data_IF_369750026216
#
_entry.id   IF_369750026216
#
_cell.length_a   1.000
_cell.length_b   1.000
_cell.length_c   1.000
_cell.angle_alpha   90.00
_cell.angle_beta   90.00
_cell.angle_gamma   90.00
#
_symmetry.space_group_name_H-M   'P 1'
#
loop_
_entity.id
_entity.type
_entity.pdbx_description
1 polymer ?
#
# COMPACT_ATOMS: atom_id res chain seq x y z
N UNK A 1 12.20 -12.32 -64.47
CA UNK A 1 11.83 -13.47 -64.30
C UNK A 1 13.08 -14.51 -63.39
N UNK A 2 12.62 -15.07 -62.19
CA UNK A 2 11.79 -15.35 -61.91
C UNK A 2 11.82 -15.78 -59.92
N UNK A 3 10.77 -15.69 -59.06
CA UNK A 3 11.45 -15.82 -57.90
C UNK A 3 11.05 -17.37 -57.77
N UNK A 4 11.94 -18.17 -57.00
CA UNK A 4 11.28 -19.45 -55.75
C UNK A 4 12.03 -19.06 -54.62
N UNK A 5 10.49 -19.36 -53.67
CA UNK A 5 10.30 -19.09 -52.23
C UNK A 5 11.08 -20.71 -51.58
N UNK A 6 11.05 -20.49 -50.60
CA UNK A 6 10.63 -21.56 -49.85
C UNK A 6 11.37 -21.50 -47.79
N UNK A 7 11.00 -21.98 -47.02
CA UNK A 7 9.59 -22.20 -46.81
C UNK A 7 9.61 -22.16 -45.09
N UNK A 8 9.63 -21.23 -44.64
CA UNK A 8 9.47 -20.88 -42.99
C UNK A 8 8.56 -22.19 -42.41
N UNK A 9 9.51 -23.12 -41.32
CA UNK A 9 8.25 -24.39 -40.70
C UNK A 9 7.81 -23.34 -39.36
N UNK A 10 7.09 -23.19 -39.09
CA UNK A 10 6.18 -22.73 -38.44
C UNK A 10 5.68 -24.09 -37.58
N UNK A 11 6.16 -24.25 -36.13
CA UNK A 11 5.87 -24.97 -35.11
C UNK A 11 4.14 -25.27 -34.75
N UNK A 12 3.76 -25.69 -35.21
CA UNK A 12 2.21 -25.60 -34.44
C UNK A 12 2.22 -26.55 -33.05
N UNK A 13 2.24 -25.59 -32.15
CA UNK A 13 1.80 -25.89 -30.48
C UNK A 13 0.61 -26.03 -30.46
N UNK A 14 0.21 -27.39 -30.02
CA UNK A 14 -1.11 -27.90 -29.97
C UNK A 14 -2.08 -27.69 -29.26
N UNK A 15 -3.27 -27.02 -29.41
CA UNK A 15 -3.98 -26.47 -28.29
C UNK A 15 -4.41 -27.04 -27.53
N UNK A 16 -4.36 -26.00 -26.26
CA UNK A 16 -4.60 -27.08 -24.76
C UNK A 16 -6.33 -27.46 -24.54
N UNK A 17 -6.54 -28.63 -24.35
CA UNK A 17 -8.24 -28.77 -23.83
C UNK A 17 -8.33 -27.92 -22.64
N UNK A 18 -9.76 -27.60 -22.79
CA UNK A 18 -10.52 -26.65 -21.99
C UNK A 18 -10.34 -27.24 -20.54
N UNK A 19 -9.67 -26.72 -19.02
CA UNK A 19 -9.68 -27.02 -18.11
C UNK A 19 -11.17 -27.28 -17.49
N UNK A 20 -11.61 -28.28 -16.69
CA UNK A 20 -13.44 -28.86 -16.29
C UNK A 20 -13.10 -28.20 -15.10
N UNK A 21 -14.32 -27.85 -15.17
CA UNK A 21 -14.20 -26.71 -13.77
C UNK A 21 -14.61 -27.33 -12.54
N UNK A 22 -13.31 -27.14 -11.91
CA UNK A 22 -13.82 -27.73 -10.26
C UNK A 22 -14.58 -27.20 -9.34
N UNK A 23 -15.79 -27.64 -9.11
CA UNK A 23 -16.79 -27.31 -8.66
C UNK A 23 -16.52 -27.81 -6.97
N UNK A 24 -16.28 -26.77 -5.77
CA UNK A 24 -16.46 -27.50 -5.08
C UNK A 24 -17.20 -27.96 -4.60
N UNK A 25 -16.70 -29.53 -3.22
CA UNK A 25 -17.73 -30.56 -2.61
C UNK A 25 -17.95 -29.61 -1.15
N UNK A 26 -18.85 -29.45 -1.61
CA UNK A 26 -20.02 -28.83 0.05
C UNK A 26 -19.97 -29.81 1.02
N UNK A 27 -19.15 -29.64 2.28
CA UNK A 27 -19.51 -30.38 3.35
C UNK A 27 -20.52 -29.56 4.39
N UNK A 28 -20.90 -30.24 4.93
CA UNK A 28 -22.14 -29.72 6.41
C UNK A 28 -21.81 -29.43 7.33
N UNK A 29 -22.71 -28.77 7.92
CA UNK A 29 -22.71 -27.56 9.13
C UNK A 29 -22.12 -28.55 10.12
N UNK A 30 -21.26 -27.80 11.00
CA UNK A 30 -21.10 -27.64 12.24
C UNK A 30 -22.06 -27.39 13.14
N UNK A 31 -22.42 -28.05 14.22
CA UNK A 31 -23.05 -27.51 15.02
C UNK A 31 -22.65 -27.09 16.32
N UNK A 32 -23.21 -26.08 16.81
CA UNK A 32 -22.86 -25.25 17.81
C UNK A 32 -22.49 -26.69 19.44
N UNK A 33 -21.85 -25.82 20.83
CA UNK A 33 -21.84 -26.23 21.70
C UNK A 33 -20.74 -27.42 22.01
N UNK A 34 -19.63 -27.07 22.72
CA UNK A 34 -19.65 -27.56 24.23
C UNK A 34 -18.30 -26.36 24.64
N UNK A 35 -18.53 -25.52 25.51
CA UNK A 35 -17.69 -24.88 26.55
C UNK A 35 -17.22 -25.95 27.55
N UNK A 36 -15.70 -26.51 27.72
CA UNK A 36 -15.14 -27.20 28.86
C UNK A 36 -15.18 -25.74 30.24
N UNK A 37 -15.45 -25.59 31.09
CA UNK A 37 -15.34 -25.03 32.63
C UNK A 37 -14.67 -26.08 33.02
N UNK A 38 -12.89 -25.68 33.74
CA UNK A 38 -12.25 -26.11 34.53
C UNK A 38 -11.79 -24.95 35.54
N UNK A 39 -11.39 -25.37 36.72
CA UNK A 39 -11.45 -24.84 37.75
C UNK A 39 -10.12 -24.08 38.34
N UNK A 40 -11.05 -23.24 39.26
CA UNK A 40 -10.12 -22.73 40.18
C UNK A 40 -8.71 -23.11 41.02
N UNK A 41 -7.69 -22.17 40.43
CA UNK A 41 -6.40 -22.11 41.61
C UNK A 41 -6.16 -21.36 42.04
N UNK A 42 -6.56 -20.93 43.41
CA UNK A 42 -6.30 -20.23 44.62
C UNK A 42 -4.89 -20.68 44.73
N UNK A 43 -3.80 -19.36 44.36
CA UNK A 43 -2.74 -18.97 44.89
C UNK A 43 -2.35 -17.87 45.81
N UNK A 44 -2.45 -17.50 47.01
CA UNK A 44 -2.37 -16.46 47.49
C UNK A 44 -1.12 -16.35 48.07
N UNK A 45 0.09 -15.70 47.89
CA UNK A 45 0.74 -15.25 48.75
C UNK A 45 1.40 -13.91 48.63
N UNK A 46 0.57 -12.99 49.42
CA UNK A 46 1.30 -11.80 50.21
C UNK A 46 2.53 -10.60 49.48
N UNK A 47 1.73 -9.63 48.83
CA UNK A 47 2.97 -8.53 48.60
C UNK A 47 3.71 -7.88 49.31
N UNK A 48 4.57 -7.50 49.82
CA UNK A 48 5.20 -6.40 48.69
C UNK A 48 6.82 -5.74 48.61
N UNK A 49 6.94 -5.59 47.51
CA UNK A 49 8.25 -4.54 47.55
C UNK A 49 8.43 -3.61 46.49
N UNK A 50 8.01 -2.56 46.85
CA UNK A 50 8.31 -1.31 46.01
C UNK A 50 9.43 -1.08 44.96
N UNK A 51 8.88 -1.64 44.12
CA UNK A 51 10.09 -0.77 43.11
C UNK A 51 9.09 0.06 41.99
N UNK A 52 10.22 1.57 42.28
CA UNK A 52 9.84 2.72 41.52
C UNK A 52 9.78 2.27 40.25
N UNK A 53 8.60 2.27 39.56
CA UNK A 53 8.42 2.13 38.19
C UNK A 53 8.86 3.63 37.16
N UNK A 54 9.76 3.99 36.43
CA UNK A 54 10.20 4.66 35.90
C UNK A 54 9.07 5.47 35.60
N UNK A 55 8.75 6.80 34.94
CA UNK A 55 7.54 7.17 35.04
C UNK A 55 7.83 7.43 33.07
N UNK A 56 6.85 6.25 32.24
CA UNK A 56 6.66 6.62 31.00
C UNK A 56 6.98 8.01 30.84
N UNK A 57 7.93 8.77 30.19
CA UNK A 57 6.65 9.80 29.73
C UNK A 57 5.68 9.98 28.43
N UNK A 58 4.76 9.42 28.86
CA UNK A 58 3.61 9.77 27.63
C UNK A 58 3.64 10.90 26.84
N UNK A 59 5.18 11.97 26.11
CA UNK A 59 4.62 13.01 25.74
C UNK A 59 5.49 12.90 24.53
N UNK A 60 5.17 12.68 23.11
CA UNK A 60 5.45 12.94 22.16
C UNK A 60 4.57 13.06 20.81
N UNK A 61 2.73 12.52 21.05
CA UNK A 61 1.96 13.12 19.86
C UNK A 61 2.79 14.78 20.06
N UNK A 62 3.00 15.13 18.75
CA UNK A 62 3.46 16.51 18.37
C UNK A 62 1.63 16.91 17.97
N UNK A 63 1.64 17.72 18.78
CA UNK A 63 0.78 19.15 18.39
C UNK A 63 -0.24 18.79 17.48
N UNK A 64 -1.35 18.25 17.86
CA UNK A 64 -2.89 18.92 16.82
C UNK A 64 -2.76 19.88 16.08
N UNK A 65 -2.56 20.23 15.34
CA UNK A 65 -2.97 21.66 14.88
C UNK A 65 -2.19 22.84 14.72
N UNK A 66 -0.97 22.79 13.97
CA UNK A 66 -0.95 24.32 12.81
C UNK A 66 -1.77 24.21 12.21
N UNK A 67 -2.13 24.93 12.79
CA UNK A 67 -3.62 25.96 11.73
C UNK A 67 -2.98 26.19 9.52
N UNK A 68 -2.29 25.90 9.61
CA UNK A 68 -1.89 26.13 8.42
C UNK A 68 -3.38 25.70 7.69
N UNK A 69 -3.89 25.90 6.74
CA UNK A 69 -4.36 25.43 6.12
C UNK A 69 -3.74 24.66 4.72
N UNK A 70 -3.80 23.45 4.53
CA UNK A 70 -3.46 22.33 3.69
C UNK A 70 -4.13 23.26 2.58
N UNK A 71 -2.84 23.13 1.55
CA UNK A 71 -3.29 23.40 0.36
C UNK A 71 -4.01 22.50 -0.75
N UNK A 72 -4.66 23.39 -1.85
CA UNK A 72 -5.80 22.40 -2.62
C UNK A 72 -5.09 21.22 -2.97
N UNK A 73 -5.93 19.74 -3.28
CA UNK A 73 -5.49 18.51 -2.81
C UNK A 73 -4.61 18.57 -4.76
N UNK A 74 -5.03 19.33 -5.10
CA UNK A 74 -4.88 19.09 -6.99
C UNK A 74 -4.88 18.21 -7.47
N UNK A 75 -3.84 17.26 -8.59
CA UNK A 75 -4.06 16.01 -9.41
C UNK A 75 -3.48 15.08 -8.46
N UNK A 76 -4.04 13.42 -8.22
CA UNK A 76 -3.31 12.69 -7.21
C UNK A 76 -3.17 11.49 -7.95
N UNK A 77 -3.46 11.35 -9.22
CA UNK A 77 -2.98 10.61 -9.94
C UNK A 77 -1.59 11.03 -10.67
N UNK A 78 -0.94 10.44 -10.57
CA UNK A 78 0.50 10.21 -11.88
C UNK A 78 1.83 9.74 -11.35
N UNK A 79 2.34 9.93 -11.41
CA UNK A 79 4.12 8.96 -10.63
C UNK A 79 4.75 10.00 -9.53
N UNK A 80 5.14 9.39 -8.38
CA UNK A 80 5.98 10.11 -7.49
C UNK A 80 7.39 9.37 -6.86
N UNK A 81 7.39 10.65 -6.54
CA UNK A 81 9.03 10.11 -5.68
C UNK A 81 8.87 10.25 -4.79
N UNK A 82 9.64 8.84 -4.47
CA UNK A 82 9.29 8.39 -3.11
C UNK A 82 10.42 8.32 -1.87
N UNK A 83 9.98 8.86 -0.64
CA UNK A 83 11.77 8.56 0.39
C UNK A 83 11.37 7.73 1.07
N UNK A 84 12.05 7.07 2.20
CA UNK A 84 12.10 6.37 2.89
C UNK A 84 12.84 5.54 3.69
N UNK A 85 13.77 5.99 4.82
CA UNK A 85 14.32 5.58 5.85
C UNK A 85 14.87 4.21 6.22
N UNK A 86 13.23 3.92 6.44
CA UNK A 86 13.15 2.21 6.21
C UNK A 86 13.42 1.44 6.33
N UNK A 87 13.67 2.05 4.62
CA UNK A 87 13.75 0.73 3.72
C UNK A 87 15.02 0.57 2.41
N UNK A 88 16.37 2.07 3.66
CA UNK A 88 17.08 1.72 2.68
C UNK A 88 18.01 0.79 3.44
N UNK A 89 17.98 -0.30 3.99
CA UNK A 89 18.89 -0.69 4.66
C UNK A 89 19.98 -1.63 3.67
N UNK A 90 19.46 -1.48 1.96
CA UNK A 90 20.13 -2.35 1.15
C UNK A 90 20.65 -1.31 0.26
N UNK A 91 21.84 -1.15 -0.23
CA UNK A 91 22.68 -0.15 -0.76
C UNK A 91 22.97 -0.66 -2.34
N UNK A 92 22.14 -2.00 -2.94
CA UNK A 92 21.77 -2.27 -4.16
C UNK A 92 20.61 -1.37 -4.97
N UNK A 93 20.14 -1.09 -3.88
CA UNK A 93 18.65 -0.53 -4.11
C UNK A 93 18.48 1.18 -3.52
N UNK A 94 19.29 2.24 -3.79
CA UNK A 94 19.43 3.70 -3.34
C UNK A 94 17.89 3.94 -3.65
N UNK A 95 17.68 4.79 -2.47
CA UNK A 95 16.11 5.36 -2.15
C UNK A 95 15.79 6.78 -3.32
N UNK A 96 16.72 6.96 -4.10
CA UNK A 96 16.43 7.52 -5.27
C UNK A 96 15.71 6.96 -6.29
N UNK A 97 15.65 5.60 -6.63
CA UNK A 97 15.01 5.02 -6.81
C UNK A 97 13.71 4.79 -6.76
N UNK A 98 12.76 5.10 -5.68
CA UNK A 98 11.62 4.64 -4.90
C UNK A 98 10.57 5.71 -6.05
N UNK A 99 9.47 4.38 -6.37
CA UNK A 99 8.41 5.24 -7.22
C UNK A 99 7.26 4.24 -7.01
N UNK A 100 6.19 5.24 -6.77
CA UNK A 100 5.16 5.35 -6.59
C UNK A 100 3.91 5.61 -7.64
N UNK A 101 3.37 4.90 -8.57
CA UNK A 101 2.02 5.10 -9.82
C UNK A 101 0.71 4.91 -9.33
N UNK A 102 -0.12 6.17 -9.41
CA UNK A 102 -1.47 6.54 -8.86
C UNK A 102 -2.10 6.71 -10.05
N UNK A 103 -2.86 5.67 -9.93
CA UNK A 103 -3.94 5.76 -11.18
C UNK A 103 -6.05 5.60 -10.59
N UNK A 104 -6.79 6.45 -11.27
CA UNK A 104 -8.20 6.32 -10.85
C UNK A 104 -8.73 5.47 -11.10
N UNK A 105 -9.46 4.49 -10.78
CA UNK A 105 -10.41 3.77 -11.55
C UNK A 105 -12.03 3.81 -10.80
N UNK A 106 -12.69 4.68 -11.29
CA UNK A 106 -14.27 5.27 -10.32
C UNK A 106 -13.85 5.95 -9.30
N UNK A 107 -14.10 5.16 -8.16
CA UNK A 107 -14.24 6.11 -6.80
C UNK A 107 -12.94 5.13 -6.24
N UNK A 108 -12.84 4.05 -6.44
CA UNK A 108 -10.71 3.52 -5.93
C UNK A 108 -9.99 4.23 -6.57
N UNK A 109 -8.39 3.76 -5.62
CA UNK A 109 -7.40 4.22 -6.65
C UNK A 109 -6.71 3.12 -6.17
N UNK A 110 -5.73 3.32 -7.80
CA UNK A 110 -4.47 1.82 -7.38
C UNK A 110 -3.37 2.39 -7.84
N UNK A 111 -2.33 1.52 -7.02
CA UNK A 111 -1.27 2.05 -7.12
C UNK A 111 0.24 0.86 -7.59
N UNK A 112 0.50 1.64 -8.39
CA UNK A 112 1.90 0.46 -8.49
C UNK A 112 3.27 1.37 -7.93
N UNK A 113 3.58 0.13 -6.72
CA UNK A 113 4.60 0.93 -5.57
C UNK A 113 6.22 -0.41 -6.25
N UNK A 114 7.73 0.43 -6.04
CA UNK A 114 8.81 0.26 -6.27
C UNK A 114 9.05 0.79 -5.22
N UNK A 115 9.48 -0.08 -4.40
CA UNK A 115 10.54 0.57 -3.03
C UNK A 115 11.99 -0.10 -2.73
N UNK A 116 12.29 -0.67 -3.62
CA UNK A 116 13.41 -1.26 -3.97
C UNK A 116 13.93 -2.20 -3.59
N UNK A 117 13.72 -3.13 -3.00
CA UNK A 117 13.57 -4.50 -2.45
C UNK A 117 12.06 -5.46 -2.41
N UNK A 118 10.98 -4.60 -1.90
CA UNK A 118 9.54 -4.87 -2.15
C UNK A 118 8.73 -3.91 -3.79
N UNK A 119 8.13 -4.74 -4.53
CA UNK A 119 7.59 -4.11 -5.31
C UNK A 119 6.42 -4.91 -5.22
N UNK A 120 4.96 -3.95 -5.92
CA UNK A 120 3.80 -4.55 -5.96
C UNK A 120 3.03 -3.42 -6.52
N UNK A 121 1.27 -3.68 -5.86
CA UNK A 121 0.22 -3.06 -6.48
C UNK A 121 -0.43 -3.09 -4.91
N UNK A 122 -0.71 -1.86 -5.00
CA UNK A 122 -1.56 -0.98 -3.69
C UNK A 122 -2.88 -0.74 -4.45
N UNK A 123 -4.03 -0.48 -3.38
CA UNK A 123 -5.86 -0.67 -3.81
C UNK A 123 -6.30 0.04 -2.74
N UNK A 124 -6.61 1.61 -3.15
CA UNK A 124 -7.43 2.39 -2.19
C UNK A 124 -8.89 2.35 -2.52
N UNK A 125 -10.11 1.81 -1.46
CA UNK A 125 -10.86 1.38 -2.09
C UNK A 125 -12.02 3.24 -2.53
N UNK A 126 -11.80 3.66 -1.55
CA UNK A 126 -11.95 5.35 -1.93
C UNK A 126 -10.66 6.28 -2.17
N UNK A 127 -11.16 6.84 -2.84
CA UNK A 127 -10.24 8.29 -3.74
C UNK A 127 -10.30 9.70 -2.84
N UNK A 128 -9.23 10.34 -2.59
CA UNK A 128 -9.66 11.56 -1.54
C UNK A 128 -9.71 12.58 -2.77
N UNK A 129 -10.87 13.09 -1.32
CA UNK A 129 -11.55 14.47 -2.27
C UNK A 129 -11.09 15.74 -2.00
N UNK A 130 -10.32 15.71 -0.51
CA UNK A 130 -9.69 17.23 -0.53
C UNK A 130 -8.35 16.58 -0.24
N UNK A 131 -7.81 17.94 0.84
CA UNK A 131 -6.26 17.56 1.33
C UNK A 131 -6.78 16.97 2.61
N UNK A 132 -6.10 16.46 3.46
CA UNK A 132 -6.28 16.29 4.68
C UNK A 132 -5.01 15.13 5.27
N UNK A 133 -5.12 15.36 7.08
CA UNK A 133 -4.35 14.96 7.90
C UNK A 133 -5.38 13.30 7.72
N UNK A 134 -6.05 12.96 7.18
CA UNK A 134 -6.98 11.88 7.54
C UNK A 134 -5.82 11.00 7.35
N UNK A 135 -5.98 9.77 7.82
CA UNK A 135 -5.20 8.74 7.08
C UNK A 135 -6.41 7.59 6.06
N UNK A 136 -6.17 7.47 4.67
CA UNK A 136 -6.81 6.59 4.03
C UNK A 136 -5.88 4.95 4.52
N UNK A 137 -6.80 4.32 4.81
CA UNK A 137 -6.42 2.95 4.05
C UNK A 137 -6.45 2.21 3.25
N UNK A 138 -5.06 1.27 3.00
CA UNK A 138 -5.15 0.86 1.38
C UNK A 138 -4.90 -1.16 1.59
N UNK A 139 -5.43 -1.92 1.25
CA UNK A 139 -4.91 -3.26 0.85
C UNK A 139 -3.36 -2.91 -0.03
N UNK A 140 -2.32 -4.07 0.22
CA UNK A 140 -1.51 -4.54 -1.21
C UNK A 140 -0.95 -5.54 -1.19
N UNK A 141 -0.11 -6.07 -2.68
CA UNK A 141 -0.33 -7.31 -2.65
C UNK A 141 1.90 -6.83 -3.38
N UNK A 142 2.47 -7.54 -3.14
CA UNK A 142 3.92 -7.46 -3.53
C UNK A 142 4.45 -8.89 -3.42
N UNK A 143 6.27 -8.62 -3.96
CA UNK A 143 7.40 -9.47 -3.78
C UNK A 143 8.18 -9.05 -3.75
N UNK A 144 9.28 -9.58 -2.90
CA UNK A 144 10.72 -9.11 -2.59
C UNK A 144 11.57 -9.54 -3.56
N UNK A 145 12.20 -8.53 -4.28
CA UNK A 145 13.13 -8.86 -5.31
C UNK A 145 14.04 -10.15 -5.18
N UNK A 146 14.76 -9.99 -4.27
CA UNK A 146 16.12 -11.60 -3.79
C UNK A 146 15.93 -12.33 -3.75
N UNK A 147 14.24 -12.63 -2.96
CA UNK A 147 13.67 -14.00 -2.65
C UNK A 147 12.53 -14.50 -3.98
N UNK A 148 12.10 -13.92 -4.50
CA UNK A 148 10.30 -13.90 -5.43
C UNK A 148 8.97 -13.93 -4.42
N UNK A 149 9.64 -14.13 -3.31
CA UNK A 149 7.90 -14.69 -2.56
C UNK A 149 7.13 -13.92 -2.62
N UNK A 150 5.87 -13.79 -2.66
CA UNK A 150 4.60 -12.90 -2.85
C UNK A 150 4.10 -12.98 -1.43
N UNK A 151 4.04 -11.61 -0.82
CA UNK A 151 3.16 -11.09 0.19
C UNK A 151 1.60 -10.48 -0.37
N UNK A 152 0.61 -11.06 -0.25
CA UNK A 152 -0.98 -11.07 -0.27
C UNK A 152 -1.44 -11.30 1.28
N UNK A 153 -3.16 -10.83 0.94
CA UNK A 153 -4.06 -10.94 2.16
C UNK A 153 -4.41 -9.85 3.01
N UNK A 154 -5.17 -10.52 4.42
CA UNK A 154 -5.92 -9.47 4.73
C UNK A 154 -5.10 -8.79 5.89
N UNK A 155 -3.39 -8.86 5.55
CA UNK A 155 -2.38 -8.46 6.86
C UNK A 155 -1.65 -7.63 5.95
N UNK A 156 -1.90 -7.96 4.38
CA UNK A 156 -0.86 -6.69 3.89
C UNK A 156 -1.77 -5.61 3.71
N UNK A 157 -1.29 -4.23 4.82
CA UNK A 157 -2.06 -3.36 4.85
C UNK A 157 -1.27 -2.00 4.85
N UNK A 158 -1.95 -0.81 4.60
CA UNK A 158 -1.10 0.36 4.63
C UNK A 158 -1.62 1.54 5.31
N UNK A 159 -1.43 2.95 4.73
CA UNK A 159 -2.19 3.83 4.85
C UNK A 159 -1.37 5.14 4.09
N UNK A 160 -1.96 5.36 3.68
CA UNK A 160 -1.63 7.43 3.11
C UNK A 160 -2.52 8.43 3.42
N UNK A 161 -1.94 9.54 3.41
CA UNK A 161 -1.93 10.85 3.65
C UNK A 161 -2.08 11.81 2.30
N UNK A 162 -3.30 12.95 1.88
CA UNK A 162 -2.77 13.68 0.85
C UNK A 162 -2.72 14.97 1.12
N UNK A 163 -1.81 15.45 1.51
CA UNK A 163 -1.34 16.77 1.65
C UNK A 163 -1.67 18.10 1.05
N UNK A 164 -2.22 18.17 -0.24
CA UNK A 164 -2.49 18.52 -1.50
C UNK A 164 -0.89 18.69 -2.12
N UNK A 165 -1.17 19.71 -3.73
CA UNK A 165 0.46 19.83 -4.15
C UNK A 165 1.21 18.69 -4.53
N UNK A 166 0.56 17.92 -4.65
CA UNK A 166 1.43 16.21 -5.20
C UNK A 166 2.31 16.02 -3.69
N UNK A 167 2.11 16.11 -2.34
CA UNK A 167 2.81 15.77 -1.65
C UNK A 167 2.10 14.77 -0.90
N UNK A 168 2.60 13.16 -0.52
CA UNK A 168 2.20 12.41 0.05
C UNK A 168 3.35 11.92 1.32
N UNK A 169 2.48 11.16 2.91
CA UNK A 169 3.19 10.33 3.33
C UNK A 169 2.38 8.92 3.45
N UNK A 170 2.89 8.32 3.81
CA UNK A 170 2.20 6.98 4.26
C UNK A 170 3.05 5.78 5.05
N UNK A 171 2.42 4.86 5.47
CA UNK A 171 2.61 3.53 6.12
C UNK A 171 2.92 2.38 5.45
N UNK A 172 3.65 1.85 4.77
CA UNK A 172 3.40 0.27 4.39
C UNK A 172 3.92 -1.12 5.14
N UNK A 173 3.04 -2.11 5.12
CA UNK A 173 4.15 -3.16 6.05
C UNK A 173 4.12 -4.06 5.20
N UNK A 174 5.26 -3.47 4.64
CA UNK A 174 6.06 -4.87 3.63
C UNK A 174 7.24 -5.49 4.14
N UNK A 175 7.63 -4.66 4.96
CA UNK A 175 9.31 -4.52 5.90
C UNK A 175 8.74 -4.17 7.09
N UNK A 176 8.58 -4.78 8.11
CA UNK A 176 7.83 -4.12 9.58
C UNK A 176 6.69 -3.13 8.97
N UNK A 177 7.11 -1.85 9.89
CA UNK A 177 6.24 -0.75 9.31
C UNK A 177 6.75 0.23 8.59
N UNK A 178 7.21 0.35 7.48
CA UNK A 178 7.92 1.48 6.50
C UNK A 178 7.20 2.40 6.52
N UNK A 179 7.56 3.70 6.76
CA UNK A 179 6.78 5.11 6.48
C UNK A 179 7.59 5.42 5.32
N UNK A 180 7.17 6.51 4.50
CA UNK A 180 7.38 6.77 3.23
C UNK A 180 6.72 8.31 3.26
N UNK A 181 7.43 9.06 2.78
CA UNK A 181 7.21 10.44 2.03
C UNK A 181 7.52 10.76 0.25
N UNK A 182 6.61 11.60 -0.23
CA UNK A 182 6.46 11.49 -1.40
C UNK A 182 6.22 12.72 -2.11
N UNK A 183 6.66 12.84 -3.45
CA UNK A 183 6.36 14.26 -4.05
C UNK A 183 6.05 13.73 -5.54
N UNK A 184 4.78 14.29 -6.01
CA UNK A 184 4.33 14.29 -7.57
C UNK A 184 5.53 14.87 -8.58
N UNK A 185 5.62 14.23 -9.78
CA UNK A 185 6.94 15.03 -10.60
C UNK A 185 6.25 15.10 -11.74
N UNK A 186 4.76 14.48 -11.74
CA UNK A 186 3.93 14.42 -13.21
C UNK A 186 3.36 16.38 -12.96
N UNK A 187 4.04 17.05 -14.58
CA UNK A 187 4.22 18.63 -14.44
C UNK A 187 2.66 19.28 -14.08
N UNK A 188 2.09 20.05 -14.09
CA UNK A 188 1.95 21.68 -14.05
C UNK A 188 0.18 21.09 -13.93
N UNK A 189 -0.70 21.70 -13.11
CA UNK A 189 -1.91 22.37 -13.09
C UNK A 189 -2.07 22.58 -14.31
N UNK A 190 -3.55 21.81 -15.12
CA UNK A 190 -4.13 22.96 -16.34
C UNK A 190 -4.56 23.58 -15.25
N UNK A 191 -3.94 25.48 -15.12
CA UNK A 191 -4.34 26.09 -14.78
C UNK A 191 -5.52 26.79 -15.52
N UNK A 192 -6.90 27.04 -15.29
CA UNK A 192 -8.10 27.24 -16.73
C UNK A 192 -7.03 28.50 -16.77
N UNK A 193 -7.97 28.86 -18.18
CA UNK A 193 -6.94 30.32 -18.55
C UNK A 193 -7.92 31.73 -18.09
N UNK A 194 -6.81 32.25 -17.59
CA UNK A 194 -7.46 33.62 -16.70
C UNK A 194 -8.38 33.94 -17.50
N UNK A 195 -9.60 34.50 -17.42
CA UNK A 195 -10.79 35.20 -18.01
C UNK A 195 -10.10 36.28 -18.86
N UNK A 196 -10.38 36.16 -20.04
CA UNK A 196 -10.29 37.65 -20.45
C UNK A 196 -11.29 38.50 -19.92
N UNK A 197 -11.08 39.16 -19.42
CA UNK A 197 -12.58 40.22 -19.17
C UNK A 197 -12.77 41.24 -20.47
N UNK A 198 -13.66 41.03 -21.27
CA UNK A 198 -14.32 42.19 -22.54
C UNK A 198 -14.32 43.21 -21.89
N UNK A 199 -13.59 43.91 -22.53
CA UNK A 199 -13.66 45.42 -22.84
C UNK A 199 -14.02 45.40 -23.98
#
# INVERSE_FOLDING_TARGET
MSQTSAASTESSEPARAPRTKQTARRSKPFSSDRRPTDPLYKQEYSTPVNHSSPEYDESDDPDDGSGTPLPPLGLVKGEYEIYSSDLNEWSMFPEDEFTLILGLAGNSMWGSYDFGMFYGMMHLEERPWSSSYKKIWFTWRGRNKSEGEMSFGPNCTGWIQFYGEGRICGQLNCYGNARFSGQRISGEETQPPRSVQST
#
